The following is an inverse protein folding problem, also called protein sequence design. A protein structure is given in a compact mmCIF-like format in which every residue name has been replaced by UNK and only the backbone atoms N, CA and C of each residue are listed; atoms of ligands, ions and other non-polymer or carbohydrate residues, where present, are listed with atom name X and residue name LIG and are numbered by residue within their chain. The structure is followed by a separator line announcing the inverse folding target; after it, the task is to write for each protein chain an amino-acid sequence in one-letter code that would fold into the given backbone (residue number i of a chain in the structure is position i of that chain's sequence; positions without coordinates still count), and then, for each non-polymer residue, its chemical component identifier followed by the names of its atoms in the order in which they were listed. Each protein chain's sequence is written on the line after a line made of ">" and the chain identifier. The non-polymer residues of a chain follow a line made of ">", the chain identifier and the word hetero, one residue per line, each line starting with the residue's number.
data_IF_295801856208
#
_entry.id   IF_295801856208
#
_cell.length_a   1.000
_cell.length_b   1.000
_cell.length_c   1.000
_cell.angle_alpha   90.00
_cell.angle_beta   90.00
_cell.angle_gamma   90.00
#
_symmetry.space_group_name_H-M   'P 1'
#
loop_
_entity.id
_entity.type
_entity.pdbx_description
1 polymer ?
#
# COMPACT_ATOMS: atom_id res chain seq x y z
N UNK A 1 -9.02 15.50 -3.56
CA UNK A 1 -8.79 15.30 -1.96
C UNK A 1 -7.76 16.52 -1.34
N UNK A 2 -7.80 17.27 -0.47
CA UNK A 2 -6.99 18.09 0.05
C UNK A 2 -5.51 17.31 0.49
N UNK A 3 -4.47 18.06 0.95
CA UNK A 3 -3.19 17.45 1.45
C UNK A 3 -3.42 17.01 3.09
N UNK A 4 -4.34 18.31 3.48
CA UNK A 4 -4.81 17.83 4.94
C UNK A 4 -5.61 16.27 4.85
N UNK A 5 -6.44 16.39 4.12
CA UNK A 5 -7.05 15.19 4.31
C UNK A 5 -6.27 13.88 3.90
N UNK A 6 -5.41 13.91 2.95
CA UNK A 6 -4.38 12.90 2.20
C UNK A 6 -3.83 12.55 3.95
N UNK A 7 -3.12 13.32 4.63
CA UNK A 7 -2.18 13.23 5.96
C UNK A 7 -2.71 12.38 6.63
N UNK A 8 -4.48 12.61 7.20
CA UNK A 8 -5.23 12.01 7.93
C UNK A 8 -5.56 10.53 7.53
N UNK A 9 -5.42 10.30 6.29
CA UNK A 9 -5.66 8.84 5.92
C UNK A 9 -4.05 8.11 5.66
N UNK A 10 -2.75 9.03 5.85
CA UNK A 10 -1.45 8.19 5.99
C UNK A 10 -1.45 7.82 7.44
N UNK A 11 -1.30 6.14 6.95
CA UNK A 11 -0.27 4.90 7.73
C UNK A 11 0.25 4.69 7.45
N UNK A 12 1.58 4.13 8.23
CA UNK A 12 2.71 2.98 7.88
C UNK A 12 2.60 2.18 6.87
N UNK A 13 1.19 1.02 7.43
CA UNK A 13 1.08 -0.29 6.57
C UNK A 13 0.31 0.64 5.16
N UNK A 14 -0.44 1.38 5.01
CA UNK A 14 -0.86 2.07 3.92
C UNK A 14 0.21 2.74 2.49
N UNK A 15 0.97 3.72 3.57
CA UNK A 15 1.94 3.87 2.63
C UNK A 15 3.31 2.77 2.22
N UNK A 16 3.15 1.29 3.22
CA UNK A 16 3.87 0.34 2.92
C UNK A 16 3.44 -0.63 1.66
N UNK A 17 2.17 -0.43 1.69
CA UNK A 17 1.53 -1.25 0.70
C UNK A 17 1.64 -0.55 -0.58
N UNK A 18 1.18 1.05 -0.52
CA UNK A 18 0.95 2.14 -1.77
C UNK A 18 2.63 2.02 -2.19
N UNK A 19 3.63 1.88 -1.45
CA UNK A 19 4.90 1.94 -2.04
C UNK A 19 5.18 0.58 -2.77
N UNK A 20 4.97 -0.97 -2.49
CA UNK A 20 4.96 -1.72 -2.98
C UNK A 20 4.11 -1.52 -4.63
N UNK A 21 2.95 -1.29 -4.60
CA UNK A 21 1.83 -0.91 -5.96
C UNK A 21 2.83 -0.30 -6.88
N UNK A 22 3.12 1.09 -6.11
CA UNK A 22 3.89 2.08 -7.09
C UNK A 22 5.22 0.92 -7.70
N UNK A 23 5.87 0.31 -7.14
CA UNK A 23 6.57 -0.47 -8.09
C UNK A 23 6.27 -1.48 -9.32
N UNK A 24 5.15 -1.63 -9.16
CA UNK A 24 4.22 -2.29 -10.00
C UNK A 24 4.48 -3.63 -9.99
N UNK A 25 3.75 -4.32 -11.21
CA UNK A 25 2.97 -6.34 -10.92
C UNK A 25 2.51 -6.61 -9.93
N UNK A 26 1.90 -5.94 -9.27
CA UNK A 26 0.65 -6.22 -8.22
C UNK A 26 -0.88 -6.69 -9.14
N UNK A 27 -1.29 -7.77 -8.67
CA UNK A 27 -2.10 -8.28 -9.37
C UNK A 27 -3.58 -8.28 -7.98
N UNK A 28 -2.70 -9.04 -7.12
CA UNK A 28 -3.93 -9.08 -5.49
C UNK A 28 -3.00 -9.36 -4.43
N UNK A 29 -3.51 -9.49 -3.16
CA UNK A 29 -2.77 -9.55 -2.22
C UNK A 29 -1.83 -10.41 -2.09
N UNK A 30 -1.40 -11.44 -2.69
CA UNK A 30 -0.31 -12.60 -2.54
C UNK A 30 0.52 -12.43 -3.53
N UNK A 31 0.75 -10.48 -4.37
CA UNK A 31 1.64 -10.48 -4.86
C UNK A 31 2.35 -9.40 -3.48
N UNK A 32 1.83 -9.08 -3.10
CA UNK A 32 1.95 -7.66 -1.78
C UNK A 32 2.77 -8.23 -1.23
N UNK A 33 2.43 -9.44 -0.48
CA UNK A 33 3.08 -10.46 0.88
C UNK A 33 4.77 -10.42 0.92
N UNK A 34 4.63 -11.27 -0.45
CA UNK A 34 6.15 -11.52 -0.37
C UNK A 34 7.32 -10.03 -0.20
N UNK A 35 6.86 -8.93 -1.24
CA UNK A 35 7.38 -7.74 -1.27
C UNK A 35 7.34 -6.99 0.32
N UNK A 36 6.23 -7.39 1.02
CA UNK A 36 5.59 -6.63 2.06
C UNK A 36 7.16 -7.35 2.81
N UNK A 37 7.09 -8.56 3.23
CA UNK A 37 7.96 -9.58 4.05
C UNK A 37 9.47 -9.38 3.72
N UNK A 38 10.13 -8.66 2.84
CA UNK A 38 11.27 -8.77 2.47
C UNK A 38 11.19 -6.82 3.22
N UNK A 39 10.18 -5.84 2.81
CA UNK A 39 10.67 -4.45 3.48
C UNK A 39 10.55 -4.86 5.32
N UNK A 40 9.80 -5.37 5.81
CA UNK A 40 10.10 -5.93 7.23
C UNK A 40 10.23 -6.96 8.09
N UNK A 41 11.87 -6.50 8.82
CA UNK A 41 11.89 -7.54 9.41
C UNK A 41 12.39 -7.00 11.08
N UNK A 42 12.32 -7.77 12.09
CA UNK A 42 11.75 -9.45 12.19
C UNK A 42 9.99 -8.88 12.50
N UNK A 43 9.50 -9.96 11.91
CA UNK A 43 8.24 -10.52 11.57
C UNK A 43 7.34 -11.73 13.18
N UNK A 44 6.77 -11.86 13.51
CA UNK A 44 6.33 -12.85 14.09
C UNK A 44 5.74 -13.95 13.46
N UNK A 45 5.52 -15.31 13.50
CA UNK A 45 4.68 -16.42 12.48
C UNK A 45 3.31 -15.86 12.67
N UNK A 46 2.66 -15.51 13.74
CA UNK A 46 1.31 -14.93 13.56
C UNK A 46 1.11 -14.07 13.49
N UNK A 47 2.02 -13.12 12.87
CA UNK A 47 1.98 -11.82 11.77
C UNK A 47 1.60 -12.32 10.41
N UNK A 48 2.67 -13.08 9.98
CA UNK A 48 2.67 -13.15 8.91
C UNK A 48 1.44 -14.24 8.12
N UNK A 49 1.02 -15.11 8.83
CA UNK A 49 -0.85 -15.87 9.19
C UNK A 49 -1.53 -14.91 8.70
N UNK A 50 -1.35 -13.17 9.07
CA UNK A 50 -2.58 -12.13 9.34
C UNK A 50 -2.33 -11.17 8.06
N UNK A 51 -0.83 -11.66 7.38
CA UNK A 51 -0.87 -10.77 6.40
C UNK A 51 -1.05 -10.36 4.94
N UNK A 52 -2.37 -11.98 4.60
CA UNK A 52 -2.78 -11.95 3.02
C UNK A 52 -3.84 -11.08 3.76
N UNK A 53 -4.82 -11.44 4.61
CA UNK A 53 -5.99 -10.82 4.87
C UNK A 53 -5.49 -9.02 5.31
N UNK A 54 -4.35 -8.92 6.17
CA UNK A 54 -4.20 -7.10 5.71
C UNK A 54 -3.90 -6.45 4.39
N UNK A 55 -2.96 -6.85 3.91
CA UNK A 55 -2.55 -6.49 2.39
C UNK A 55 -4.16 -6.97 1.55
N UNK A 56 -5.10 -7.47 1.16
CA UNK A 56 -6.04 -7.66 1.04
C UNK A 56 -7.29 -6.01 1.48
N UNK A 57 -7.10 -5.88 2.81
CA UNK A 57 -8.12 -5.00 3.36
C UNK A 57 -7.51 -3.34 2.67
N UNK A 58 -6.12 -3.21 2.58
CA UNK A 58 -5.13 -2.30 2.04
C UNK A 58 -5.39 -2.17 0.98
N UNK A 59 -5.33 -2.99 -0.01
CA UNK A 59 -5.43 -2.77 -1.57
C UNK A 59 -6.83 -2.32 -1.88
N UNK A 60 -8.17 -2.86 -0.76
CA UNK A 60 -9.45 -2.07 -0.95
C UNK A 60 -9.73 -0.60 -0.71
N UNK A 61 -9.13 -0.57 0.63
CA UNK A 61 -8.81 0.82 1.33
C UNK A 61 -8.38 1.64 0.33
N UNK A 62 -7.25 1.71 -0.29
CA UNK A 62 -6.38 2.24 -1.05
C UNK A 62 -7.39 2.59 -2.44
N UNK A 63 -7.78 1.31 -2.95
CA UNK A 63 -8.78 1.93 -3.91
C UNK A 63 -9.97 2.65 -3.97
N UNK A 64 -10.50 2.68 -2.66
CA UNK A 64 -11.10 3.51 -1.99
C UNK A 64 -11.02 5.09 -1.44
N UNK A 65 -9.78 5.25 -1.65
CA UNK A 65 -9.34 6.53 -1.54
C UNK A 65 -8.92 7.27 -2.70
N UNK A 66 -8.86 6.12 -3.90
CA UNK A 66 -8.40 6.88 -5.24
C UNK A 66 -7.11 6.70 -5.68
N UNK A 67 -6.62 5.92 -4.60
CA UNK A 67 -4.29 6.41 -4.35
C UNK A 67 -4.35 5.09 -5.59
N UNK A 68 -4.96 3.89 -5.92
CA UNK A 68 -4.69 3.07 -6.56
C UNK A 68 -6.31 2.51 -7.30
N UNK A 69 -5.67 2.54 -8.44
CA UNK A 69 -6.89 1.96 -9.29
C UNK A 69 -6.15 0.56 -10.32
N UNK A 70 -7.59 -0.35 -10.47
CA UNK A 70 -6.83 -1.07 -11.94
C UNK A 70 -6.97 -0.94 -13.21
N UNK A 71 -5.24 -1.35 -13.47
CA UNK A 71 -5.56 -1.62 -15.07
C UNK A 71 -5.00 -2.87 -15.55
N UNK A 72 -5.06 -3.33 -16.40
CA UNK A 72 -5.37 -4.62 -17.74
C UNK A 72 -4.57 -5.80 -16.30
N UNK A 73 -5.51 -5.73 -15.17
CA UNK A 73 -5.20 -6.65 -14.28
C UNK A 73 -3.98 -6.65 -13.27
N UNK A 74 -3.89 -5.16 -13.15
CA UNK A 74 -2.88 -4.85 -12.23
C UNK A 74 -2.97 -3.97 -11.22
N UNK A 75 -2.74 -4.24 -10.29
CA UNK A 75 -3.16 -2.15 -9.45
C UNK A 75 -1.88 -1.13 -9.45
N UNK A 76 -2.17 -0.32 -9.96
CA UNK A 76 -1.11 0.91 -10.60
C UNK A 76 -1.48 2.06 -9.59
N UNK A 77 -0.60 2.78 -9.26
CA UNK A 77 -0.65 3.73 -8.55
C UNK A 77 -1.50 5.15 -9.26
N UNK A 78 -2.56 5.99 -8.72
CA UNK A 78 -2.69 7.16 -9.37
C UNK A 78 -2.01 8.41 -9.37
N UNK A 79 -2.11 9.36 -10.15
CA UNK A 79 -1.53 10.47 -9.33
C UNK A 79 -2.05 11.26 -8.06
N UNK A 80 -3.50 10.44 -7.66
CA UNK A 80 -3.33 11.17 -6.30
C UNK A 80 -2.45 10.12 -5.78
N UNK A 81 -2.47 8.97 -5.69
CA UNK A 81 -1.80 7.99 -4.56
C UNK A 81 -0.16 8.46 -4.94
N UNK A 82 0.58 8.96 -6.01
CA UNK A 82 1.25 9.30 -6.14
C UNK A 82 1.77 10.38 -5.32
N UNK A 83 0.95 11.62 -4.98
CA UNK A 83 1.02 12.63 -4.28
C UNK A 83 0.85 11.93 -2.57
N UNK A 84 -0.23 11.38 -2.62
CA UNK A 84 -0.29 11.02 -1.17
C UNK A 84 1.59 9.98 -0.86
N UNK A 85 2.45 9.48 -1.52
CA UNK A 85 3.27 8.91 -1.06
C UNK A 85 4.38 10.01 -0.95
N UNK A 86 4.57 10.95 -1.44
CA UNK A 86 5.23 12.18 -1.52
C UNK A 86 5.42 13.45 -0.28
N UNK A 87 4.00 13.02 0.21
CA UNK A 87 3.44 13.83 1.02
C UNK A 87 3.99 12.69 2.58
N UNK A 88 4.22 11.94 2.01
CA UNK A 88 4.84 10.84 3.99
C UNK A 88 6.02 11.72 4.11
N UNK A 89 6.33 11.62 5.71
CA UNK A 89 7.14 11.99 6.32
C UNK A 89 8.32 11.14 5.31
N UNK A 90 9.23 11.77 5.29
CA UNK A 90 10.54 11.64 4.98
C UNK A 90 10.81 10.61 6.59
N UNK A 91 11.10 9.54 6.43
CA UNK A 91 11.89 9.18 7.68
C UNK A 91 13.65 9.07 6.94
N UNK A 92 13.98 9.98 8.17
CA UNK A 92 15.58 10.52 8.61
C UNK A 92 16.20 9.57 9.48
#
# INVERSE_FOLDING_TARGET
>A
MDDATIRRYLTEPRLAVLGIVSAGGIRDAGDVVPAWLESMSPITPAHERRLPRIARQLLWQLANLGWIERSDGFWTATTLGRHARDLAPVRG
#
